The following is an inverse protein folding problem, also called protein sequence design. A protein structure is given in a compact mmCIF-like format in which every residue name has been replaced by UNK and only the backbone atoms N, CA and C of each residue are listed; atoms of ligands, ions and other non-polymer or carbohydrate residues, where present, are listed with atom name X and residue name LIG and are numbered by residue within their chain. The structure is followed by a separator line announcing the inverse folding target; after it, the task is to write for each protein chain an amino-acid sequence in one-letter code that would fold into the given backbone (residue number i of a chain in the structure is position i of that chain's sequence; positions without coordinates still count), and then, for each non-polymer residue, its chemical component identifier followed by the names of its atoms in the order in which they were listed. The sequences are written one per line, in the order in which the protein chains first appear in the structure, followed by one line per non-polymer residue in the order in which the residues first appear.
data_IF_056750467357
#
_entry.id   IF_056750467357
#
_cell.length_a   1.000
_cell.length_b   1.000
_cell.length_c   1.000
_cell.angle_alpha   90.00
_cell.angle_beta   90.00
_cell.angle_gamma   90.00
#
_symmetry.space_group_name_H-M   'P 1'
#
loop_
_entity.id
_entity.type
_entity.pdbx_description
1 polymer ?
#
# COMPACT_ATOMS: atom_id res chain seq x y z
N UNK A 1 13.30 24.64 13.74
CA UNK A 1 12.79 23.71 12.93
C UNK A 1 12.93 22.14 13.44
N UNK A 2 13.97 21.73 13.81
CA UNK A 2 13.64 20.23 13.96
C UNK A 2 13.28 19.85 15.25
N UNK A 3 12.82 20.46 16.45
CA UNK A 3 11.71 20.53 17.46
C UNK A 3 10.72 20.10 16.96
N UNK A 4 10.06 20.93 15.53
CA UNK A 4 8.73 20.33 14.94
C UNK A 4 8.58 19.28 14.05
N UNK A 5 9.85 19.15 13.53
CA UNK A 5 9.77 17.91 12.85
C UNK A 5 9.84 16.46 13.70
N UNK A 6 10.69 16.60 14.73
CA UNK A 6 10.42 15.66 15.73
C UNK A 6 8.66 15.11 16.42
N UNK A 7 8.18 16.32 16.88
CA UNK A 7 7.24 15.99 17.16
C UNK A 7 5.90 15.55 16.57
N UNK A 8 5.82 16.38 15.04
CA UNK A 8 4.86 15.59 13.93
C UNK A 8 5.66 13.91 13.54
N UNK A 9 6.52 13.68 13.54
CA UNK A 9 6.57 12.41 13.46
C UNK A 9 6.71 11.37 14.33
N UNK A 10 6.88 11.81 15.37
CA UNK A 10 6.14 11.25 16.80
C UNK A 10 4.84 10.87 16.66
N UNK A 11 4.60 11.93 16.12
CA UNK A 11 3.03 11.82 16.15
C UNK A 11 2.33 11.02 15.02
N UNK A 12 2.50 11.55 13.79
CA UNK A 12 2.37 10.29 12.87
C UNK A 12 2.54 8.90 12.69
N UNK A 13 4.17 8.24 13.60
CA UNK A 13 3.94 7.42 13.55
C UNK A 13 2.91 6.49 14.41
N UNK A 14 2.98 7.03 15.76
CA UNK A 14 2.29 6.80 16.57
C UNK A 14 0.22 6.47 16.14
N UNK A 15 -0.06 7.67 15.36
CA UNK A 15 -1.01 8.04 14.75
C UNK A 15 -1.44 6.26 13.66
N UNK A 16 -0.23 6.12 12.80
CA UNK A 16 0.00 4.85 11.71
C UNK A 16 -0.67 3.58 12.67
N UNK A 17 0.68 3.40 13.72
CA UNK A 17 0.75 2.07 14.36
C UNK A 17 -0.94 1.75 14.95
N UNK A 18 -1.16 2.47 15.81
CA UNK A 18 -2.80 2.59 16.38
C UNK A 18 -4.09 2.38 15.11
N UNK A 19 -4.03 3.12 13.90
CA UNK A 19 -4.65 2.93 12.78
C UNK A 19 -4.29 2.03 12.08
N UNK A 20 -3.43 1.13 11.95
CA UNK A 20 -3.37 -0.01 11.04
C UNK A 20 -3.85 -1.25 11.81
N UNK A 21 -3.65 -1.05 13.54
CA UNK A 21 -4.18 -1.76 14.04
C UNK A 21 -5.81 -1.93 14.08
N UNK A 22 -6.13 -0.88 14.36
CA UNK A 22 -8.01 -0.65 13.79
C UNK A 22 -8.44 -1.16 12.52
N UNK A 23 -7.80 -0.85 11.60
CA UNK A 23 -8.08 -0.85 10.19
C UNK A 23 -7.88 -2.51 10.25
N UNK A 24 -6.81 -3.54 10.83
CA UNK A 24 -7.11 -5.59 10.74
C UNK A 24 -7.85 -5.60 11.59
N UNK A 25 -8.30 -5.02 12.75
CA UNK A 25 -9.57 -5.22 13.52
C UNK A 25 -10.41 -5.27 13.01
N UNK A 26 -10.64 -4.43 12.37
CA UNK A 26 -12.35 -3.82 11.93
C UNK A 26 -12.38 -4.93 10.22
N UNK A 27 -11.36 -5.43 9.99
CA UNK A 27 -10.96 -6.26 8.66
C UNK A 27 -11.81 -8.05 9.21
N UNK A 28 -11.33 -8.22 10.18
CA UNK A 28 -11.99 -9.55 10.91
C UNK A 28 -13.18 -9.35 11.29
N UNK A 29 -13.75 -8.44 11.86
CA UNK A 29 -15.65 -8.01 12.55
C UNK A 29 -15.72 -8.16 10.94
N UNK A 30 -15.44 -7.97 9.73
CA UNK A 30 -15.85 -7.93 8.09
C UNK A 30 -15.99 -9.55 7.28
N UNK A 31 -15.26 -10.35 8.07
CA UNK A 31 -14.97 -11.40 7.71
C UNK A 31 -16.40 -12.67 7.52
N UNK A 32 -16.86 -12.72 8.25
CA UNK A 32 -18.64 -13.29 8.74
C UNK A 32 -19.21 -12.65 7.10
N UNK A 33 -19.40 -11.38 6.75
CA UNK A 33 -20.25 -11.07 5.16
C UNK A 33 -19.17 -11.31 4.20
N UNK A 34 -18.57 -12.04 4.06
CA UNK A 34 -18.01 -12.71 3.11
C UNK A 34 -18.60 -13.78 2.52
N UNK A 35 -19.51 -13.57 0.97
CA UNK A 35 -20.09 -14.82 0.50
C UNK A 35 -19.36 -15.91 -0.31
N UNK A 36 -18.45 -15.38 -1.34
CA UNK A 36 -17.88 -15.35 -2.60
C UNK A 36 -16.32 -15.78 -2.31
N UNK A 37 -15.65 -16.80 -2.54
CA UNK A 37 -14.40 -17.43 -2.21
C UNK A 37 -13.28 -16.48 -2.81
N UNK A 38 -13.39 -15.51 -4.28
CA UNK A 38 -12.45 -14.87 -4.15
C UNK A 38 -12.29 -13.51 -3.05
N UNK A 39 -13.56 -13.32 -2.09
CA UNK A 39 -13.32 -12.28 -1.22
C UNK A 39 -12.45 -13.15 -0.08
N UNK A 40 -12.67 -14.05 0.82
CA UNK A 40 -11.83 -14.67 1.32
C UNK A 40 -10.25 -14.65 1.13
N UNK A 41 -9.83 -14.83 -0.34
CA UNK A 41 -8.81 -14.63 -0.85
C UNK A 41 -8.06 -13.37 -0.63
N UNK A 42 -9.36 -12.32 -1.04
CA UNK A 42 -8.59 -11.20 -1.61
C UNK A 42 -8.42 -10.37 -0.18
N UNK A 43 -9.28 -11.03 1.15
CA UNK A 43 -8.79 -10.86 2.35
C UNK A 43 -7.62 -11.04 2.91
N UNK A 44 -7.12 -12.41 3.14
CA UNK A 44 -6.18 -12.91 3.66
C UNK A 44 -5.11 -12.12 2.50
N UNK A 45 -4.85 -11.56 1.26
CA UNK A 45 -3.88 -10.96 0.53
C UNK A 45 -3.57 -9.38 1.03
N UNK A 46 -4.95 -8.85 1.20
CA UNK A 46 -4.81 -7.58 1.95
C UNK A 46 -4.08 -7.66 3.13
N UNK A 47 -4.54 -8.46 3.88
CA UNK A 47 -3.95 -8.53 5.41
C UNK A 47 -2.48 -8.52 5.54
N UNK A 48 -2.19 -9.91 4.73
CA UNK A 48 -0.67 -9.48 4.62
C UNK A 48 0.35 -8.53 3.84
N UNK A 49 -0.51 -7.67 3.06
CA UNK A 49 -0.13 -6.52 2.02
C UNK A 49 0.00 -5.31 2.95
N UNK A 50 -1.09 -4.93 3.87
CA UNK A 50 -0.97 -4.06 4.94
C UNK A 50 -0.45 -4.38 6.04
N UNK A 51 0.09 -5.71 6.37
CA UNK A 51 1.31 -5.94 7.44
C UNK A 51 2.71 -5.71 6.69
N UNK A 52 2.79 -5.64 5.49
CA UNK A 52 3.89 -6.00 5.02
C UNK A 52 4.29 -4.11 4.80
N UNK A 53 3.53 -3.70 4.46
CA UNK A 53 3.20 -2.41 4.16
C UNK A 53 3.79 -1.66 5.61
N UNK A 54 3.28 -1.85 6.57
CA UNK A 54 3.66 -1.77 7.83
C UNK A 54 4.96 -2.09 8.54
N UNK A 55 5.27 -3.36 7.75
CA UNK A 55 7.05 -3.24 8.46
C UNK A 55 8.06 -2.62 7.60
N UNK A 56 7.99 -2.11 6.20
CA UNK A 56 8.54 -1.45 5.68
C UNK A 56 8.58 0.50 6.02
N UNK A 57 7.24 0.60 6.15
CA UNK A 57 6.83 2.06 6.41
C UNK A 57 7.20 2.40 7.58
N UNK A 58 6.96 1.91 8.61
CA UNK A 58 7.46 2.39 9.78
C UNK A 58 9.21 2.90 10.10
N UNK A 59 10.48 1.61 9.61
CA UNK A 59 11.44 1.91 9.55
C UNK A 59 11.66 3.76 8.71
N UNK A 60 11.05 3.83 7.65
CA UNK A 60 11.26 4.68 6.62
C UNK A 60 10.83 5.80 7.25
N UNK A 61 9.47 6.10 7.91
CA UNK A 61 8.12 7.18 8.60
C UNK A 61 9.62 7.96 10.02
N UNK A 62 10.96 6.68 10.38
CA UNK A 62 11.59 7.12 11.31
C UNK A 62 13.06 7.51 10.85
N UNK A 63 13.16 7.44 9.92
CA UNK A 63 14.45 8.09 8.25
C UNK A 63 13.61 9.37 8.15
N UNK A 64 12.51 9.29 7.28
CA UNK A 64 12.16 10.17 6.96
C UNK A 64 10.38 11.23 7.59
N UNK A 65 10.89 11.23 8.67
CA UNK A 65 9.93 11.87 9.47
C UNK A 65 8.76 13.18 9.09
N UNK A 66 7.46 13.96 9.16
CA UNK A 66 6.98 14.49 8.61
C UNK A 66 7.61 15.86 8.80
N UNK A 67 7.82 16.73 7.81
CA UNK A 67 7.97 18.19 8.10
C UNK A 67 7.09 19.01 7.84
N UNK A 68 6.04 18.81 7.57
CA UNK A 68 4.98 19.85 7.11
C UNK A 68 3.58 18.86 7.82
N UNK A 69 2.81 19.67 7.86
CA UNK A 69 1.54 19.48 8.24
C UNK A 69 0.77 18.63 6.65
N UNK A 70 1.09 18.46 6.13
CA UNK A 70 0.92 18.23 4.81
C UNK A 70 1.44 17.17 4.63
N UNK A 71 2.52 16.60 5.17
CA UNK A 71 2.70 15.24 5.07
C UNK A 71 1.68 14.00 6.17
N UNK A 72 1.32 14.88 7.19
CA UNK A 72 0.65 13.94 8.38
C UNK A 72 -1.19 13.73 7.13
N UNK A 73 -1.71 14.70 6.31
CA UNK A 73 -2.31 14.64 5.74
C UNK A 73 -2.52 14.06 4.70
N UNK A 74 -1.58 13.48 3.94
CA UNK A 74 -1.11 12.46 3.14
C UNK A 74 -0.73 10.96 3.77
N UNK A 75 -0.35 11.08 5.40
CA UNK A 75 -0.65 9.64 5.58
C UNK A 75 -1.88 9.39 6.29
N UNK A 76 -2.55 10.37 6.66
CA UNK A 76 -4.16 9.52 6.88
C UNK A 76 -5.07 9.69 5.57
N UNK A 77 -4.41 9.80 4.46
CA UNK A 77 -4.88 9.55 3.20
C UNK A 77 -4.37 7.89 2.83
N UNK A 78 -3.22 7.99 3.06
CA UNK A 78 -2.71 6.26 3.03
C UNK A 78 -3.69 5.79 4.25
N UNK A 79 -3.60 5.90 5.28
CA UNK A 79 -4.60 5.34 6.26
C UNK A 79 -6.06 5.13 5.83
N UNK A 80 -6.44 5.72 5.18
CA UNK A 80 -8.02 5.77 4.60
C UNK A 80 -8.14 5.03 3.51
N UNK A 81 -6.97 5.45 2.40
CA UNK A 81 -6.80 4.61 1.60
C UNK A 81 -6.62 2.64 1.71
N UNK A 82 -5.89 2.32 2.83
CA UNK A 82 -6.05 0.96 3.37
C UNK A 82 -7.23 0.81 3.75
N UNK A 83 -7.70 1.40 4.42
CA UNK A 83 -9.52 1.37 5.41
C UNK A 83 -10.40 1.05 3.75
N UNK A 84 -10.45 1.22 3.01
CA UNK A 84 -11.11 1.25 1.43
C UNK A 84 -10.70 0.34 1.05
N UNK A 85 -9.47 -0.24 0.76
CA UNK A 85 -8.62 -1.28 0.27
C UNK A 85 -9.16 -2.63 1.14
N UNK A 86 -9.24 -2.28 2.60
CA UNK A 86 -9.77 -3.84 3.20
C UNK A 86 -11.05 -3.95 3.00
N UNK A 87 -12.09 -2.93 3.61
CA UNK A 87 -13.49 -2.82 3.11
C UNK A 87 -14.01 -3.26 2.29
N UNK A 88 -13.29 -3.19 0.51
CA UNK A 88 -13.87 -3.25 -0.64
C UNK A 88 -14.26 -4.72 -0.69
N UNK A 89 -12.95 -5.70 -0.18
CA UNK A 89 -13.35 -6.84 -0.06
C UNK A 89 -14.41 -7.40 -0.18
N UNK A 90 -15.62 -7.05 0.60
CA UNK A 90 -16.92 -7.13 1.11
C UNK A 90 -17.46 -6.57 -0.18
N UNK A 91 -17.23 -5.63 -1.18
CA UNK A 91 -18.01 -5.38 -2.15
C UNK A 91 -17.68 -5.97 -3.55
N UNK A 92 -17.46 -4.95 -4.78
CA UNK A 92 -17.42 -5.96 -5.89
C UNK A 92 -15.23 -6.03 -6.13
N UNK A 93 -15.14 -6.46 -7.28
CA UNK A 93 -13.87 -6.66 -7.69
C UNK A 93 -13.24 -5.80 -8.03
N UNK A 94 -13.84 -4.93 -8.85
CA UNK A 94 -13.61 -3.68 -9.55
C UNK A 94 -13.30 -2.28 -8.31
N UNK A 95 -14.44 -2.60 -6.84
CA UNK A 95 -14.41 -1.25 -5.85
C UNK A 95 -13.07 -1.88 -5.00
N UNK A 96 -12.23 -3.06 -5.21
CA UNK A 96 -11.82 -3.79 -4.57
C UNK A 96 -9.95 -3.04 -5.44
N UNK A 97 -9.91 -3.42 -6.69
CA UNK A 97 -8.86 -3.19 -7.50
C UNK A 97 -9.17 -1.33 -7.83
N UNK A 98 -9.77 -0.27 -7.54
CA UNK A 98 -9.71 0.74 -7.39
C UNK A 98 -9.25 1.41 -5.85
N UNK A 99 -9.94 0.91 -5.31
CA UNK A 99 -8.92 0.99 -3.95
C UNK A 99 -7.84 0.86 -3.60
N UNK A 100 -7.27 -0.44 -4.14
CA UNK A 100 -5.62 -0.54 -4.51
C UNK A 100 -5.22 0.40 -5.11
N UNK A 101 -5.39 0.83 -6.44
CA UNK A 101 -4.95 1.82 -7.13
C UNK A 101 -4.97 3.33 -6.09
N UNK A 102 -6.08 3.48 -5.71
CA UNK A 102 -5.76 4.82 -5.05
C UNK A 102 -4.82 4.56 -3.56
N UNK A 103 -4.98 3.14 -2.79
CA UNK A 103 -3.34 3.90 -2.50
C UNK A 103 -2.27 3.65 -2.99
N UNK A 104 -1.60 3.30 -3.64
CA UNK A 104 -0.35 2.98 -4.30
C UNK A 104 -0.32 4.46 -4.96
N UNK A 105 -1.27 5.38 -5.43
CA UNK A 105 -1.51 6.56 -5.43
C UNK A 105 -0.86 7.58 -4.13
N UNK A 106 -1.49 7.42 -3.25
CA UNK A 106 -1.02 8.34 -2.34
C UNK A 106 0.61 7.59 -1.56
N UNK A 107 0.84 6.58 -2.04
CA UNK A 107 1.92 5.75 -1.13
C UNK A 107 3.23 6.77 -2.35
N UNK A 108 2.87 6.96 -3.90
CA UNK A 108 3.66 7.05 -4.71
C UNK A 108 4.10 8.61 -4.11
N UNK A 109 2.74 9.38 -4.21
CA UNK A 109 3.13 10.94 -4.11
C UNK A 109 3.86 10.97 -2.17
N UNK A 110 3.91 10.07 -0.97
CA UNK A 110 4.50 10.43 0.17
C UNK A 110 5.45 9.75 -0.44
N UNK A 111 6.26 8.47 -1.31
CA UNK A 111 7.63 8.46 -1.49
C UNK A 111 8.81 9.43 -2.30
N UNK A 112 7.28 10.27 -3.36
CA UNK A 112 8.18 11.49 -4.11
C UNK A 112 8.47 12.32 -3.49
N UNK A 113 7.82 12.72 -2.09
CA UNK A 113 7.98 14.01 -1.24
C UNK A 113 9.03 13.72 -0.41
N UNK A 114 9.03 12.63 0.09
CA UNK A 114 10.41 11.62 0.77
C UNK A 114 11.40 11.92 -0.07
N UNK A 115 11.94 11.68 -0.95
CA UNK A 115 12.60 11.89 -1.77
C UNK A 115 13.09 13.06 -2.10
N UNK A 116 12.11 14.24 -2.76
CA UNK A 116 12.69 15.30 -2.60
C UNK A 116 12.79 16.57 -1.60
N UNK A 117 12.44 16.12 -0.35
CA UNK A 117 12.58 16.56 0.59
C UNK A 117 13.90 16.52 1.61
N UNK A 118 14.10 15.20 1.35
CA UNK A 118 15.21 14.33 1.90
C UNK A 118 16.76 13.93 1.31
N UNK A 119 16.54 14.20 0.28
CA UNK A 119 17.56 13.91 -0.56
C UNK A 119 18.41 12.77 -0.47
N UNK A 120 17.49 11.57 -0.43
CA UNK A 120 18.15 10.81 0.00
C UNK A 120 19.56 9.80 -0.94
N UNK A 121 20.51 9.80 -0.22
CA UNK A 121 21.49 9.50 -0.81
C UNK A 121 21.73 7.44 -0.93
N UNK A 122 22.53 6.82 -1.47
CA UNK A 122 23.06 5.61 -1.95
C UNK A 122 21.54 5.04 -2.04
N UNK A 123 21.22 3.55 -0.81
CA UNK A 123 20.93 2.78 -0.93
C UNK A 123 18.97 3.16 -0.54
N UNK A 124 19.29 4.08 0.07
CA UNK A 124 17.57 4.32 0.63
C UNK A 124 16.85 5.63 -0.67
N UNK A 125 18.04 5.99 -1.68
CA UNK A 125 17.72 6.40 -3.02
C UNK A 125 16.74 5.57 -3.81
N UNK A 126 17.78 4.08 -3.96
CA UNK A 126 17.48 3.44 -4.70
C UNK A 126 16.03 2.75 -4.19
N UNK A 127 15.93 2.44 -3.29
CA UNK A 127 14.84 1.82 -2.38
C UNK A 127 13.08 3.01 -2.60
N UNK A 128 13.35 3.93 -2.58
CA UNK A 128 12.48 5.41 -2.92
C UNK A 128 11.80 5.03 -4.42
N UNK A 129 12.77 4.85 -5.49
CA UNK A 129 12.80 5.08 -6.82
C UNK A 129 12.21 3.86 -7.04
N UNK A 130 12.73 2.81 -6.50
CA UNK A 130 12.32 1.52 -6.82
C UNK A 130 11.20 1.37 -6.53
N UNK A 131 10.64 1.24 -5.79
CA UNK A 131 8.83 1.70 -4.93
C UNK A 131 7.79 2.46 -5.68
N UNK A 132 8.42 3.67 -6.00
CA UNK A 132 7.59 4.64 -7.21
C UNK A 132 7.42 3.78 -8.19
N UNK A 133 8.56 3.25 -9.06
CA UNK A 133 8.59 2.66 -9.67
C UNK A 133 7.35 1.64 -10.07
N UNK A 134 7.43 0.84 -9.19
CA UNK A 134 6.45 -0.41 -9.15
C UNK A 134 5.50 0.00 -8.89
N UNK A 135 5.11 0.36 -7.33
CA UNK A 135 3.92 1.37 -7.74
C UNK A 135 2.88 1.77 -8.87
N UNK A 136 3.52 2.31 -9.60
CA UNK A 136 3.67 2.82 -11.48
C UNK A 136 3.41 1.87 -11.94
N UNK A 137 3.94 1.09 -12.08
CA UNK A 137 3.47 -0.28 -13.15
C UNK A 137 2.47 -1.16 -12.05
N UNK A 138 2.02 -1.13 -10.84
CA UNK A 138 1.23 -1.46 -10.28
C UNK A 138 -0.29 -0.89 -10.71
N UNK A 139 -0.15 0.25 -10.62
CA UNK A 139 -1.74 1.39 -11.50
C UNK A 139 -1.70 0.65 -12.18
N UNK A 140 -0.88 0.50 -13.16
CA UNK A 140 -1.33 0.17 -14.72
C UNK A 140 -1.97 -1.31 -15.29
N UNK A 141 -1.22 -2.08 -14.50
CA UNK A 141 -1.50 -3.43 -14.64
C UNK A 141 -2.79 -3.49 -14.20
N UNK A 142 -3.27 -3.00 -12.95
CA UNK A 142 -4.30 -3.29 -12.09
C UNK A 142 -5.85 -2.50 -12.83
N UNK A 143 -5.29 -0.90 -13.70
CA UNK A 143 -6.28 -0.28 -14.45
C UNK A 143 -6.87 -1.52 -15.97
N UNK A 144 -5.69 -2.05 -15.94
CA UNK A 144 -5.25 -2.86 -17.36
C UNK A 144 -6.88 -4.18 -16.57
N UNK A 145 -6.71 -4.61 -15.76
CA UNK A 145 -7.26 -6.05 -15.09
C UNK A 145 -9.08 -5.73 -14.80
N UNK A 146 -8.76 -4.21 -14.37
CA UNK A 146 -10.26 -3.38 -13.87
C UNK A 146 -10.75 -3.51 -15.71
N UNK A 147 -10.58 -2.84 -16.34
CA UNK A 147 -10.43 -2.65 -17.52
C UNK A 147 -11.59 -4.28 -18.08
N UNK A 148 -10.70 -4.99 -18.23
CA UNK A 148 -10.98 -6.26 -18.75
C UNK A 148 -12.12 -6.94 -17.17
N UNK A 149 -11.75 -6.50 -16.05
CA UNK A 149 -13.08 -7.32 -15.28
C UNK A 149 -14.77 -6.53 -15.37
N UNK A 150 -14.71 -5.51 -16.19
CA UNK A 150 -15.65 -4.72 -16.59
C UNK A 150 -16.52 -5.08 -18.06
N UNK A 151 -15.50 -5.25 -18.66
CA UNK A 151 -15.94 -5.66 -19.99
C UNK A 151 -15.41 -6.53 -20.94
N UNK A 152 -14.66 -7.83 -19.59
CA UNK A 152 -14.78 -9.29 -20.45
C UNK A 152 -15.34 -9.99 -19.96
N UNK A 153 -15.09 -11.12 -20.43
CA UNK A 153 -16.11 -12.14 -19.53
C UNK A 153 -15.20 -13.00 -18.33
N UNK A 154 -14.38 -12.14 -17.68
CA UNK A 154 -13.44 -12.42 -16.25
C UNK A 154 -14.06 -12.23 -15.35
N UNK A 155 -14.33 -13.60 -14.94
CA UNK A 155 -14.48 -13.76 -13.31
C UNK A 155 -13.58 -13.12 -12.17
N UNK A 156 -14.24 -12.55 -10.94
CA UNK A 156 -13.62 -11.93 -9.61
C UNK A 156 -12.85 -13.05 -9.35
N UNK A 157 -13.17 -14.23 -9.25
CA UNK A 157 -11.65 -14.92 -9.00
C UNK A 157 -10.34 -15.04 -10.05
N UNK A 158 -10.70 -14.89 -11.38
CA UNK A 158 -9.41 -15.01 -12.60
C UNK A 158 -9.15 -13.58 -12.52
N UNK A 159 -9.67 -12.20 -12.33
CA UNK A 159 -9.33 -11.00 -12.00
C UNK A 159 -8.23 -11.11 -10.54
N UNK A 160 -9.20 -11.41 -9.32
CA UNK A 160 -7.80 -11.36 -8.43
C UNK A 160 -6.67 -12.65 -7.96
N UNK A 161 -6.93 -13.66 -9.10
CA UNK A 161 -5.84 -14.57 -9.13
C UNK A 161 -4.56 -13.57 -10.15
N UNK A 162 -4.93 -12.71 -11.42
CA UNK A 162 -4.04 -12.09 -11.92
C UNK A 162 -3.53 -11.38 -11.43
N UNK A 163 -3.72 -10.74 -10.70
CA UNK A 163 -4.02 -9.42 -9.97
C UNK A 163 -3.12 -10.24 -9.03
N UNK A 164 -2.84 -10.68 -7.95
CA UNK A 164 -2.23 -11.22 -6.70
C UNK A 164 -0.73 -12.05 -7.81
N UNK A 165 -1.14 -12.75 -8.68
CA UNK A 165 0.05 -13.32 -9.23
C UNK A 165 1.24 -12.36 -9.87
N UNK A 166 0.56 -11.00 -10.50
CA UNK A 166 1.19 -9.94 -10.86
C UNK A 166 2.03 -9.09 -9.87
N UNK A 167 0.89 -9.00 -8.53
CA UNK A 167 1.78 -8.05 -7.47
C UNK A 167 2.68 -8.51 -6.73
N UNK A 168 3.02 -10.03 -6.93
CA UNK A 168 3.65 -11.14 -6.48
C UNK A 168 5.15 -11.17 -6.84
N UNK A 169 5.09 -11.01 -8.09
CA UNK A 169 6.10 -10.81 -9.45
C UNK A 169 6.87 -9.53 -9.32
N UNK A 170 5.93 -8.51 -9.18
CA UNK A 170 6.80 -6.58 -9.18
C UNK A 170 7.04 -6.78 -7.67
N UNK A 171 6.71 -7.07 -6.20
CA UNK A 171 7.22 -6.89 -5.72
C UNK A 171 8.75 -7.37 -5.39
N UNK A 172 8.56 -8.73 -5.71
CA UNK A 172 9.96 -9.65 -5.63
C UNK A 172 11.16 -9.15 -6.86
N UNK A 173 10.60 -8.09 -7.81
CA UNK A 173 11.38 -7.48 -8.78
C UNK A 173 11.96 -5.95 -8.37
N UNK A 174 11.20 -5.36 -7.13
CA UNK A 174 11.34 -4.15 -6.47
C UNK A 174 12.39 -4.45 -5.05
N UNK A 175 12.28 -5.70 -4.89
CA UNK A 175 12.94 -6.46 -3.73
C UNK A 175 14.91 -6.17 -4.40
N UNK A 176 14.67 -6.71 -5.49
CA UNK A 176 16.02 -7.40 -6.36
C UNK A 176 16.85 -5.95 -7.05
N UNK A 177 15.71 -4.90 -6.87
CA UNK A 177 16.48 -3.23 -7.24
C UNK A 177 17.43 -2.88 -5.91
N UNK A 178 16.53 -2.77 -5.40
CA UNK A 178 17.30 -2.20 -4.22
C UNK A 178 17.97 -3.33 -2.83
N UNK A 179 18.29 -4.28 -3.28
CA UNK A 179 19.25 -5.42 -3.05
C UNK A 179 18.86 -5.99 -1.44
N UNK A 180 17.52 -5.83 -1.08
CA UNK A 180 17.50 -6.01 0.21
C UNK A 180 16.44 -7.82 0.04
N UNK A 181 16.62 -8.56 -0.70
CA UNK A 181 16.69 -9.58 -0.78
C UNK A 181 17.32 -10.81 -0.02
N UNK A 182 16.34 -10.54 1.27
CA UNK A 182 16.60 -11.86 2.07
C UNK A 182 16.46 -13.20 1.29
N UNK A 183 17.50 -13.55 0.16
CA UNK A 183 17.63 -14.77 -0.19
C UNK A 183 18.90 -15.52 0.70
N UNK A 184 18.58 -16.04 1.30
CA UNK A 184 19.47 -16.96 2.06
C UNK A 184 21.01 -17.21 1.53
#
# INVERSE_FOLDING_TARGET
MAVRSEILGGISLRFIDVMIGVILGLGFQWWPNFTELWQYIAFIFVYLDITDYWIDYSPSLRKFPPKREVDILIDMAIMFSIFLYIYSTQLTITYFLYSYILFNIFDIIWLGRAYLEYSPSNADSLFLKAWILFNGIEIIYTLGIVFLAMWGPTTALIAISIFIALRVITRILASLMYKRVYFF
#
